data_IF_987497756365
#
_entry.id   IF_987497756365
#
_cell.length_a   1.000
_cell.length_b   1.000
_cell.length_c   1.000
_cell.angle_alpha   90.00
_cell.angle_beta   90.00
_cell.angle_gamma   90.00
#
_symmetry.space_group_name_H-M   'P 1'
#
loop_
_entity.id
_entity.type
_entity.pdbx_description
1 polymer ?
#
# COMPACT_ATOMS: atom_id res chain seq x y z
N UNK A 1 -11.96 -0.80 23.07
CA UNK A 1 -11.45 0.59 22.70
C UNK A 1 -10.22 0.67 22.41
N UNK A 2 -8.82 -0.16 22.98
CA UNK A 2 -7.67 -0.48 22.71
C UNK A 2 -7.12 -0.57 20.96
N UNK A 3 -8.21 -1.08 20.60
CA UNK A 3 -7.96 -1.96 19.18
C UNK A 3 -8.56 0.10 17.77
N UNK A 4 -9.19 0.31 18.53
CA UNK A 4 -9.23 1.37 17.57
C UNK A 4 -8.12 2.57 17.84
N UNK A 5 -7.65 2.50 19.04
CA UNK A 5 -6.53 3.65 19.54
C UNK A 5 -5.40 3.29 18.64
N UNK A 6 -5.20 1.94 18.78
CA UNK A 6 -3.85 1.48 17.93
C UNK A 6 -4.48 1.64 15.99
N UNK A 7 -5.16 1.47 15.78
CA UNK A 7 -5.62 1.85 14.28
C UNK A 7 -5.22 2.98 14.20
N UNK A 8 -5.59 4.13 15.25
CA UNK A 8 -5.45 5.36 14.84
C UNK A 8 -4.15 6.01 14.81
N UNK A 9 -3.76 5.52 16.10
CA UNK A 9 -1.96 5.66 15.80
C UNK A 9 -1.40 5.08 14.15
N UNK A 10 -1.53 4.29 13.37
CA UNK A 10 -1.30 3.70 12.36
C UNK A 10 -2.26 4.51 11.14
N UNK A 11 -3.48 5.00 11.42
CA UNK A 11 -3.97 5.46 10.28
C UNK A 11 -4.05 7.29 10.09
N UNK A 12 -3.48 7.92 11.01
CA UNK A 12 -3.37 9.31 11.44
C UNK A 12 -2.17 9.71 10.48
N UNK A 13 -0.89 9.50 10.61
CA UNK A 13 0.19 9.46 9.78
C UNK A 13 -0.22 9.16 8.42
N UNK A 14 -1.00 8.09 7.85
CA UNK A 14 -1.01 7.31 6.30
C UNK A 14 -0.98 8.38 5.44
N UNK A 15 -2.22 9.67 5.37
CA UNK A 15 -2.30 10.38 4.73
C UNK A 15 -1.11 11.05 4.03
N UNK A 16 -0.14 11.32 5.04
CA UNK A 16 0.81 12.34 4.57
C UNK A 16 1.90 11.03 3.72
N UNK A 17 2.17 10.08 4.19
CA UNK A 17 2.95 9.00 3.60
C UNK A 17 2.60 9.35 2.27
N UNK A 18 1.30 8.81 2.08
CA UNK A 18 0.31 8.45 0.90
C UNK A 18 0.95 9.70 -0.31
N UNK A 19 0.16 10.83 0.25
CA UNK A 19 0.77 12.46 -0.26
C UNK A 19 1.93 12.39 -0.98
N UNK A 20 3.22 12.05 -0.22
CA UNK A 20 4.69 11.85 -0.31
C UNK A 20 4.86 11.27 -1.64
N UNK A 21 3.98 9.64 -1.42
CA UNK A 21 4.81 8.64 -2.35
C UNK A 21 3.67 9.47 -3.75
N UNK A 22 2.65 9.57 -3.78
CA UNK A 22 2.06 9.95 -4.94
C UNK A 22 2.56 10.86 -5.75
N UNK A 23 3.11 12.13 -4.91
CA UNK A 23 3.75 13.11 -5.64
C UNK A 23 4.66 13.09 -6.29
N UNK A 24 5.16 12.02 -5.95
CA UNK A 24 6.67 10.78 -6.82
C UNK A 24 6.23 10.15 -7.92
N UNK A 25 5.11 9.90 -8.06
CA UNK A 25 4.04 8.61 -8.39
C UNK A 25 5.14 7.93 -8.40
N UNK A 26 5.00 7.19 -7.37
CA UNK A 26 5.66 6.24 -6.64
C UNK A 26 4.86 4.95 -5.83
N UNK A 27 3.14 5.70 -5.44
CA UNK A 27 2.40 5.08 -5.00
C UNK A 27 1.88 3.79 -5.36
N UNK A 28 1.76 2.75 -5.43
CA UNK A 28 0.73 1.83 -5.87
C UNK A 28 0.03 1.21 -4.53
N UNK A 29 -1.33 1.47 -4.97
CA UNK A 29 -2.46 0.93 -3.69
C UNK A 29 -2.66 -0.75 -4.09
N UNK A 30 -2.67 -1.60 -3.40
CA UNK A 30 -3.06 -2.79 -3.40
C UNK A 30 -4.20 -3.14 -2.61
N UNK A 31 -5.21 -3.67 -2.98
CA UNK A 31 -5.93 -4.47 -2.21
C UNK A 31 -5.72 -5.88 -1.61
N UNK A 32 -5.36 -6.18 0.15
CA UNK A 32 -5.10 -6.95 0.71
C UNK A 32 -6.79 -7.75 1.11
N UNK A 33 -7.75 -7.50 0.51
CA UNK A 33 -8.97 -7.93 1.13
C UNK A 33 -9.07 -9.37 0.28
N UNK A 34 -7.96 -9.75 -0.48
CA UNK A 34 -8.69 -10.60 -1.56
C UNK A 34 -7.53 -12.38 -0.79
N UNK A 35 -7.26 -13.21 -1.60
CA UNK A 35 -6.56 -14.30 -1.31
C UNK A 35 -4.91 -14.38 -1.04
N UNK A 36 -4.13 -14.98 -0.67
CA UNK A 36 -2.51 -14.47 -0.88
C UNK A 36 -2.02 -14.52 -1.95
N UNK A 37 -2.53 -15.55 -2.34
CA UNK A 37 -1.99 -15.50 -4.12
C UNK A 37 -2.38 -14.47 -4.98
N UNK A 38 -3.38 -13.82 -4.79
CA UNK A 38 -3.90 -12.93 -5.66
C UNK A 38 -2.98 -11.14 -5.28
N UNK A 39 -2.81 -11.73 -3.92
CA UNK A 39 -2.22 -9.82 -3.52
C UNK A 39 -0.94 -10.35 -3.89
N UNK A 40 0.29 -11.16 -3.58
CA UNK A 40 1.11 -11.62 -4.22
C UNK A 40 1.68 -11.44 -5.24
N UNK A 41 0.80 -11.89 -6.71
CA UNK A 41 0.72 -11.62 -7.77
C UNK A 41 0.37 -10.20 -8.45
N UNK A 42 -0.20 -9.63 -7.37
CA UNK A 42 -0.33 -7.98 -7.73
C UNK A 42 0.96 -7.08 -7.81
N UNK A 43 1.39 -7.25 -6.68
CA UNK A 43 3.02 -6.82 -6.11
C UNK A 43 3.95 -7.73 -6.93
N UNK A 44 4.01 -8.55 -7.23
CA UNK A 44 5.20 -9.54 -8.13
C UNK A 44 4.59 -8.87 -9.56
N UNK A 45 3.58 -8.54 -10.35
CA UNK A 45 3.28 -7.93 -11.15
C UNK A 45 3.66 -6.72 -11.50
N UNK A 46 3.30 -5.54 -10.38
CA UNK A 46 3.87 -4.34 -10.11
C UNK A 46 5.39 -4.22 -10.27
N UNK A 47 5.73 -4.55 -9.27
CA UNK A 47 7.86 -4.44 -8.97
C UNK A 47 8.27 -4.61 -10.42
N UNK A 48 7.96 -6.16 -11.39
CA UNK A 48 8.02 -6.19 -12.51
C UNK A 48 8.22 -5.04 -13.58
N UNK A 49 7.28 -5.08 -13.84
CA UNK A 49 6.89 -3.58 -14.53
C UNK A 49 7.67 -2.26 -14.02
N UNK A 50 8.07 -1.98 -13.27
CA UNK A 50 8.60 -0.95 -12.77
C UNK A 50 10.48 -1.28 -13.14
N UNK A 51 10.40 -2.53 -13.24
CA UNK A 51 12.11 -2.80 -13.58
C UNK A 51 12.70 -2.41 -15.13
N UNK A 52 11.57 -2.45 -15.75
CA UNK A 52 11.78 -2.49 -17.41
C UNK A 52 11.76 -3.67 -18.29
N UNK A 53 11.21 -3.57 -19.37
CA UNK A 53 11.63 -4.18 -20.18
C UNK A 53 12.59 -3.60 -20.70
#
# INVERSE_FOLDING_TARGET
EVFHERMKIYTDPLAEIQAFYTDKNLLKVISGERALEEVVSEMEGFIKSSIGA
#
